data_IF_189930154482
#
_entry.id   IF_189930154482
#
_cell.length_a   1.000
_cell.length_b   1.000
_cell.length_c   1.000
_cell.angle_alpha   90.00
_cell.angle_beta   90.00
_cell.angle_gamma   90.00
#
_symmetry.space_group_name_H-M   'P 1'
#
loop_
_entity.id
_entity.type
_entity.pdbx_description
1 polymer ?
#
# COMPACT_ATOMS: atom_id res chain seq x y z
N UNK A 1 -14.88 -6.38 -17.71
CA UNK A 1 -13.07 -5.84 -17.47
C UNK A 1 -12.34 -6.26 -18.56
N UNK A 2 -11.85 -5.03 -19.30
CA UNK A 2 -10.72 -5.34 -20.22
C UNK A 2 -9.68 -5.64 -19.55
N UNK A 3 -9.03 -6.97 -19.80
CA UNK A 3 -7.43 -7.28 -19.36
C UNK A 3 -6.90 -6.40 -20.23
N UNK A 4 -6.33 -5.47 -19.50
CA UNK A 4 -4.49 -5.09 -20.51
C UNK A 4 -3.82 -5.46 -20.13
N UNK A 5 -2.68 -6.83 -20.32
CA UNK A 5 -1.66 -7.53 -19.61
C UNK A 5 -0.61 -6.73 -20.65
N UNK A 6 -0.92 -4.66 -20.75
CA UNK A 6 0.44 -4.49 -20.99
C UNK A 6 1.76 -4.69 -20.11
N UNK A 7 2.59 -5.59 -21.28
CA UNK A 7 3.74 -5.55 -20.26
C UNK A 7 4.88 -4.76 -21.01
N UNK A 8 4.59 -3.38 -20.38
CA UNK A 8 5.66 -2.26 -19.80
C UNK A 8 5.81 -2.40 -18.50
N UNK A 9 7.03 -2.93 -18.74
CA UNK A 9 8.53 -3.09 -17.28
C UNK A 9 7.78 -2.00 -16.51
N UNK A 10 7.28 -1.87 -15.35
CA UNK A 10 7.58 -1.14 -14.05
C UNK A 10 7.91 -2.21 -13.44
N UNK A 11 9.01 -2.91 -13.63
CA UNK A 11 9.29 -4.54 -13.40
C UNK A 11 10.40 -4.55 -12.29
N UNK A 12 9.61 -4.22 -10.99
CA UNK A 12 10.51 -3.62 -9.31
C UNK A 12 11.36 -4.80 -8.86
N UNK A 13 12.15 -5.17 -9.83
CA UNK A 13 12.69 -7.04 -9.11
C UNK A 13 13.89 -6.44 -8.70
N UNK A 14 14.38 -5.06 -8.36
CA UNK A 14 15.87 -4.60 -7.54
C UNK A 14 15.35 -4.96 -6.20
N UNK A 15 14.56 -5.34 -5.69
CA UNK A 15 14.26 -5.45 -3.96
C UNK A 15 13.13 -7.13 -4.11
N UNK A 16 13.06 -7.62 -3.09
CA UNK A 16 12.59 -9.22 -2.53
C UNK A 16 12.20 -8.88 -1.61
N UNK A 17 10.82 -9.72 -1.19
CA UNK A 17 10.33 -9.91 -0.13
C UNK A 17 11.07 -11.08 1.20
N UNK A 18 12.00 -12.15 0.61
CA UNK A 18 12.62 -12.67 1.06
C UNK A 18 13.53 -12.15 2.04
N UNK A 19 13.11 -12.61 2.99
CA UNK A 19 13.88 -11.71 4.31
C UNK A 19 15.33 -12.29 4.30
N UNK A 20 16.06 -13.51 3.74
CA UNK A 20 17.59 -13.87 3.75
C UNK A 20 18.27 -12.96 2.74
N UNK A 21 17.69 -12.52 1.81
CA UNK A 21 18.44 -12.02 0.72
C UNK A 21 18.72 -11.26 0.67
N UNK A 22 20.17 -10.44 0.16
CA UNK A 22 21.04 -9.96 -0.01
C UNK A 22 19.92 -8.42 -0.03
N UNK A 23 18.34 -8.33 -0.59
CA UNK A 23 18.03 -7.38 -1.28
C UNK A 23 16.64 -7.42 -0.82
N UNK A 24 16.68 -8.07 0.40
CA UNK A 24 15.37 -8.62 1.49
C UNK A 24 14.65 -7.13 2.03
N UNK A 25 13.61 -7.25 2.83
CA UNK A 25 13.31 -6.25 3.35
C UNK A 25 14.16 -5.52 4.73
N UNK A 26 15.27 -6.13 4.93
CA UNK A 26 16.14 -5.90 6.16
C UNK A 26 16.84 -5.10 5.19
N UNK A 27 17.51 -4.97 4.05
CA UNK A 27 17.97 -4.54 3.76
C UNK A 27 17.88 -3.69 2.35
N UNK A 28 16.35 -3.02 1.59
CA UNK A 28 15.98 -1.98 1.47
C UNK A 28 16.49 -0.85 1.58
N UNK A 29 16.85 -0.18 2.10
CA UNK A 29 17.06 0.97 2.49
C UNK A 29 18.63 1.26 1.99
N UNK A 30 19.38 -0.14 1.76
CA UNK A 30 20.96 -0.27 1.55
C UNK A 30 20.74 -0.28 0.08
N UNK A 31 19.64 -0.92 -0.72
CA UNK A 31 20.07 -0.53 -2.22
C UNK A 31 20.23 0.54 -2.87
N UNK A 32 19.33 1.52 -2.75
CA UNK A 32 19.61 2.76 -2.97
C UNK A 32 19.55 3.85 -2.39
N UNK A 33 20.35 5.11 -2.39
CA UNK A 33 20.26 6.07 -1.33
C UNK A 33 18.55 6.61 -1.10
N UNK A 34 18.06 6.71 -2.11
CA UNK A 34 16.56 7.49 -2.43
C UNK A 34 15.81 6.75 -1.14
N UNK A 35 16.24 5.14 -1.00
CA UNK A 35 15.22 4.35 -0.24
C UNK A 35 15.53 4.20 1.32
N UNK A 36 16.77 5.11 1.69
CA UNK A 36 17.05 4.83 3.28
C UNK A 36 16.24 4.94 4.21
N UNK A 37 15.42 5.68 4.11
CA UNK A 37 13.71 5.59 4.82
C UNK A 37 13.43 4.56 5.22
N UNK A 38 13.61 3.45 4.41
CA UNK A 38 13.06 2.06 4.41
C UNK A 38 13.62 1.45 6.16
N UNK A 39 15.30 1.55 6.28
CA UNK A 39 15.44 1.44 7.18
C UNK A 39 16.07 2.35 8.41
N UNK A 40 15.92 3.75 8.37
CA UNK A 40 15.80 4.68 8.45
C UNK A 40 14.78 5.31 9.53
N UNK A 41 13.60 5.23 9.04
CA UNK A 41 12.52 5.88 9.64
C UNK A 41 11.93 5.49 10.71
N UNK A 42 11.77 6.61 11.89
CA UNK A 42 10.62 5.75 13.05
C UNK A 42 9.07 5.55 12.96
N UNK A 43 8.73 6.08 11.61
CA UNK A 43 7.14 5.89 10.95
C UNK A 43 7.09 5.34 9.97
N UNK A 44 7.83 3.93 10.09
CA UNK A 44 7.53 2.60 8.97
C UNK A 44 5.82 1.91 9.00
N UNK A 45 5.39 1.37 7.98
CA UNK A 45 4.40 0.35 7.98
C UNK A 45 5.40 -1.11 7.90
N UNK A 46 4.66 -1.72 7.87
CA UNK A 46 3.35 -2.66 8.36
C UNK A 46 3.37 -1.95 10.21
N UNK A 47 2.44 -2.25 11.18
CA UNK A 47 2.62 -2.05 12.14
C UNK A 47 1.56 -3.17 12.87
N UNK A 48 1.56 -3.64 14.04
CA UNK A 48 0.52 -4.39 15.16
C UNK A 48 -0.34 -3.53 15.67
N UNK A 49 -1.56 -3.38 15.46
CA UNK A 49 -2.79 -2.86 15.57
C UNK A 49 -3.41 -3.33 17.06
N UNK A 50 -2.77 -3.11 18.01
CA UNK A 50 -3.47 -3.61 19.38
C UNK A 50 -4.72 -2.68 19.97
N UNK A 51 -5.38 -3.34 20.89
CA UNK A 51 -6.55 -2.62 21.79
C UNK A 51 -6.28 -2.25 22.91
N UNK A 52 -4.83 -2.05 23.18
CA UNK A 52 -4.21 -2.01 24.20
C UNK A 52 -3.47 -0.59 24.05
N UNK A 53 -3.19 -0.22 22.63
CA UNK A 53 -2.03 1.03 22.42
C UNK A 53 -3.28 2.11 21.47
N UNK A 54 -4.57 1.64 21.08
CA UNK A 54 -5.13 2.44 20.51
C UNK A 54 -6.17 3.08 21.54
N UNK A 55 -6.38 4.77 20.70
CA UNK A 55 -7.04 5.75 21.92
C UNK A 55 -8.37 5.64 20.73
N UNK A 56 -9.25 5.15 21.33
CA UNK A 56 -10.86 5.37 20.87
C UNK A 56 -11.39 6.99 20.83
N UNK A 57 -11.74 7.79 19.79
CA UNK A 57 -12.32 8.96 19.97
C UNK A 57 -13.47 8.97 18.99
N UNK A 58 -14.86 9.49 19.13
CA UNK A 58 -15.87 10.30 18.26
C UNK A 58 -15.62 11.07 17.24
N UNK A 59 -14.72 11.87 17.90
CA UNK A 59 -14.34 13.23 16.79
C UNK A 59 -13.87 13.02 15.30
N UNK A 60 -13.38 11.78 15.11
CA UNK A 60 -13.08 11.44 13.55
C UNK A 60 -13.91 11.04 12.97
N UNK A 61 -15.11 10.98 13.77
CA UNK A 61 -16.47 10.12 12.97
C UNK A 61 -16.59 9.13 11.72
N UNK A 62 -17.33 9.02 11.26
CA UNK A 62 -17.24 7.96 9.89
C UNK A 62 -16.31 8.17 9.06
N UNK A 63 -15.70 6.93 8.13
CA UNK A 63 -14.79 7.80 6.98
C UNK A 63 -16.08 8.07 5.82
N UNK A 64 -15.95 9.05 5.80
CA UNK A 64 -16.65 9.62 4.71
C UNK A 64 -15.72 9.07 3.34
N UNK A 65 -16.66 8.43 2.77
CA UNK A 65 -16.30 7.74 1.33
C UNK A 65 -17.30 8.20 0.14
N UNK A 66 -16.59 8.37 -1.34
CA UNK A 66 -17.61 8.97 -2.07
C UNK A 66 -17.01 7.95 -3.58
N UNK A 67 -17.24 6.57 -3.64
CA UNK A 67 -16.52 6.31 -4.61
C UNK A 67 -17.30 5.83 -5.73
N UNK A 68 -17.40 6.02 -7.05
CA UNK A 68 -17.98 5.63 -7.93
C UNK A 68 -17.46 4.65 -8.76
N UNK A 69 -18.34 3.54 -9.46
CA UNK A 69 -18.04 2.40 -10.47
C UNK A 69 -16.72 3.35 -11.67
N UNK A 70 -15.92 2.91 -11.72
CA UNK A 70 -14.40 3.48 -13.09
C UNK A 70 -13.99 2.42 -13.63
N UNK A 71 -13.86 3.25 -14.61
CA UNK A 71 -13.05 2.14 -15.71
C UNK A 71 -11.26 2.09 -15.28
N UNK A 72 -11.27 0.69 -14.79
CA UNK A 72 -9.31 0.12 -14.39
C UNK A 72 -8.73 -0.73 -14.95
N UNK A 73 -7.83 -0.67 -14.99
CA UNK A 73 -6.61 -2.12 -15.30
C UNK A 73 -6.05 -2.70 -14.50
N UNK A 74 -6.06 -3.58 -14.46
CA UNK A 74 -5.21 -4.79 -13.47
C UNK A 74 -3.63 -4.85 -14.19
N UNK A 75 -3.02 -4.67 -13.34
CA UNK A 75 -1.29 -4.67 -13.53
C UNK A 75 -0.26 -5.70 -12.44
N UNK A 76 0.38 -6.65 -13.13
CA UNK A 76 1.29 -7.60 -11.77
C UNK A 76 2.39 -6.31 -12.26
N UNK A 77 3.34 -6.36 -10.92
CA UNK A 77 4.07 -5.20 -11.03
C UNK A 77 5.37 -6.15 -10.53
N UNK A 78 5.22 -7.44 -11.03
CA UNK A 78 6.16 -8.83 -10.50
C UNK A 78 6.35 -8.99 -8.73
N UNK A 79 5.85 -7.84 -7.94
CA UNK A 79 5.40 -8.20 -6.32
C UNK A 79 4.62 -7.47 -5.99
N UNK A 80 3.08 -6.94 -6.76
CA UNK A 80 2.20 -7.19 -6.27
C UNK A 80 1.03 -6.97 -7.16
N UNK A 81 -0.36 -7.64 -7.32
CA UNK A 81 -1.16 -7.28 -8.20
C UNK A 81 -1.70 -5.59 -7.80
N UNK A 82 -2.24 -5.08 -8.86
CA UNK A 82 -2.60 -3.55 -8.90
C UNK A 82 -4.08 -3.02 -9.41
N UNK A 83 -4.68 -2.41 -8.98
CA UNK A 83 -6.00 -1.83 -9.87
C UNK A 83 -5.72 -0.76 -10.14
N UNK A 84 -5.17 0.03 -11.15
CA UNK A 84 -4.97 1.74 -11.12
C UNK A 84 -6.18 2.31 -12.50
N UNK A 85 -6.64 3.16 -11.55
CA UNK A 85 -7.35 4.27 -12.83
C UNK A 85 -7.13 5.74 -12.97
N UNK A 86 -6.90 5.69 -14.33
CA UNK A 86 -5.88 6.78 -14.78
C UNK A 86 -7.20 8.01 -14.64
N UNK A 87 -8.32 8.16 -14.13
CA UNK A 87 -9.35 9.39 -13.96
C UNK A 87 -9.89 9.01 -12.41
N UNK A 88 -8.78 8.29 -11.75
CA UNK A 88 -9.54 8.27 -9.91
C UNK A 88 -11.02 7.56 -10.23
N UNK A 89 -11.03 6.80 -8.86
CA UNK A 89 -12.85 6.45 -8.79
C UNK A 89 -13.82 6.56 -8.05
N UNK A 90 -13.20 8.27 -7.51
CA UNK A 90 -13.87 8.95 -6.72
C UNK A 90 -13.19 9.21 -5.31
N UNK A 91 -13.53 9.57 -4.45
CA UNK A 91 -12.71 9.97 -3.09
C UNK A 91 -13.01 9.60 -1.64
N UNK A 92 -11.91 9.61 -0.91
CA UNK A 92 -12.47 9.82 0.64
C UNK A 92 -11.99 11.36 1.05
N UNK A 93 -12.73 11.96 1.82
CA UNK A 93 -12.73 13.43 2.78
C UNK A 93 -12.00 12.81 4.18
N UNK A 94 -10.88 13.34 4.50
CA UNK A 94 -10.45 13.75 5.75
C UNK A 94 -10.07 14.98 6.37
N UNK A 95 -10.64 15.34 6.96
CA UNK A 95 -10.47 17.15 7.47
C UNK A 95 -10.37 18.02 6.58
N UNK A 96 -11.76 18.28 5.67
CA UNK A 96 -11.67 18.78 4.56
C UNK A 96 -10.82 18.53 3.48
N UNK A 97 -9.95 17.93 3.28
CA UNK A 97 -9.43 17.50 2.12
C UNK A 97 -9.91 16.41 1.49
N UNK A 98 -9.96 16.39 0.41
CA UNK A 98 -10.36 15.54 -0.48
C UNK A 98 -9.21 14.73 -0.98
N UNK A 99 -9.17 13.36 -0.87
CA UNK A 99 -7.53 12.49 -1.45
C UNK A 99 -8.48 11.45 -2.55
N UNK A 100 -8.26 11.25 -3.74
CA UNK A 100 -8.84 10.95 -4.65
C UNK A 100 -7.90 9.45 -4.45
N UNK A 101 -8.79 8.68 -5.04
CA UNK A 101 -9.00 6.89 -5.40
C UNK A 101 -8.00 6.62 -6.31
N UNK A 102 -6.88 6.68 -6.48
CA UNK A 102 -6.06 6.26 -7.70
C UNK A 102 -5.64 4.69 -7.75
N UNK A 103 -5.30 4.20 -7.34
CA UNK A 103 -4.72 2.68 -6.81
C UNK A 103 -5.49 1.84 -5.70
N UNK A 104 -5.39 0.72 -5.90
CA UNK A 104 -5.28 -0.44 -5.07
C UNK A 104 -4.70 -1.62 -5.34
N UNK A 105 -4.18 -2.33 -4.31
CA UNK A 105 -3.35 -3.26 -4.42
C UNK A 105 -3.31 -4.17 -3.61
N UNK A 106 -2.91 -5.45 -3.64
CA UNK A 106 -3.29 -6.45 -2.49
C UNK A 106 -1.37 -7.37 -2.17
N UNK A 107 -1.71 -7.77 -0.95
CA UNK A 107 -0.56 -8.39 -0.46
C UNK A 107 -1.38 -9.65 0.06
N UNK A 108 -0.06 -10.89 0.27
CA UNK A 108 -0.45 -12.33 0.92
C UNK A 108 0.50 -12.97 1.13
N UNK A 109 0.67 -13.26 2.55
CA UNK A 109 -0.06 -12.81 3.71
C UNK A 109 -0.10 -11.11 4.00
N UNK A 110 -1.48 -10.90 5.10
CA UNK A 110 -1.62 -9.71 5.87
C UNK A 110 0.02 -9.15 6.19
N UNK A 111 -0.05 -7.73 5.87
CA UNK A 111 1.39 -7.43 6.38
C UNK A 111 0.97 -6.18 7.74
N UNK A 112 -0.08 -5.41 8.06
CA UNK A 112 -0.47 -5.40 9.42
C UNK A 112 -1.26 -6.49 10.16
N UNK A 113 -1.04 -6.69 11.40
CA UNK A 113 -1.70 -7.47 12.23
C UNK A 113 -2.76 -7.12 13.11
N UNK A 114 -3.29 -7.62 13.80
CA UNK A 114 -4.44 -7.00 14.90
C UNK A 114 -4.27 -8.07 15.70
N UNK A 115 -3.99 -7.62 16.64
CA UNK A 115 -3.30 -8.36 18.27
C UNK A 115 -2.49 -9.07 18.01
N UNK A 116 -1.33 -9.12 17.12
CA UNK A 116 -0.42 -10.07 16.85
C UNK A 116 -0.82 -11.29 15.96
N UNK A 117 -1.86 -11.06 15.32
CA UNK A 117 -2.40 -11.91 14.35
C UNK A 117 -2.45 -11.52 12.72
N UNK A 118 -1.69 -12.41 12.29
CA UNK A 118 -2.04 -12.30 10.74
C UNK A 118 -3.23 -12.32 10.01
#
# INVERSE_FOLDING_TARGET
MKYVVNGGADDEHEFSYDVNSSNGPNHWGEIHPEWSMCNQGDMQSPIDLTHKRVRTTSVLGRLDRDYKPANTTLINRGHDMMLRWIRGAGHIHINGTEYQLNQAHWHTPTEHTINSRM
#
